data_IF_858159142756
#
_entry.id   IF_858159142756
#
_cell.length_a   1.000
_cell.length_b   1.000
_cell.length_c   1.000
_cell.angle_alpha   90.00
_cell.angle_beta   90.00
_cell.angle_gamma   90.00
#
_symmetry.space_group_name_H-M   'P 1'
#
loop_
_entity.id
_entity.type
_entity.pdbx_description
1 polymer ?
#
# COMPACT_ATOMS: atom_id res chain seq x y z
N UNK A 1 18.36 6.26 2.39
CA UNK A 1 18.91 6.96 1.32
C UNK A 1 19.80 7.52 1.90
N UNK A 2 21.19 7.63 1.05
CA UNK A 2 21.88 8.39 1.43
C UNK A 2 22.31 9.26 0.02
N UNK A 3 22.77 10.36 -0.22
CA UNK A 3 23.07 10.88 -1.26
C UNK A 3 25.04 10.53 -1.87
N UNK A 4 25.30 9.87 -2.99
CA UNK A 4 26.78 10.05 -3.17
C UNK A 4 27.05 11.27 -3.90
N UNK A 5 26.05 11.57 -4.68
CA UNK A 5 26.86 12.73 -5.44
C UNK A 5 25.36 13.62 -6.04
N UNK A 6 25.69 14.36 -6.78
CA UNK A 6 24.51 15.01 -8.22
C UNK A 6 25.40 15.61 -9.45
N UNK A 7 24.58 14.90 -10.56
CA UNK A 7 24.88 15.39 -11.77
C UNK A 7 24.07 16.40 -11.99
N UNK A 8 24.05 16.71 -13.55
CA UNK A 8 23.25 18.03 -14.09
C UNK A 8 21.56 17.77 -13.88
N UNK A 9 21.67 16.42 -14.06
CA UNK A 9 20.58 15.52 -14.81
C UNK A 9 20.27 14.43 -13.20
N UNK A 10 20.55 15.02 -12.20
CA UNK A 10 19.74 14.04 -11.30
C UNK A 10 20.99 13.54 -10.16
N UNK A 11 20.50 12.94 -9.03
CA UNK A 11 21.20 12.05 -7.95
C UNK A 11 21.70 11.30 -8.09
N UNK A 12 22.71 10.49 -7.59
CA UNK A 12 23.73 9.05 -7.38
C UNK A 12 22.92 8.68 -5.88
N UNK A 13 22.37 7.83 -5.64
CA UNK A 13 22.01 7.43 -4.28
C UNK A 13 22.66 5.97 -3.85
N UNK A 14 22.37 6.21 -2.66
CA UNK A 14 22.50 4.49 -2.15
C UNK A 14 21.12 4.36 -1.61
N UNK A 15 20.71 3.36 -2.06
CA UNK A 15 19.53 2.57 -1.39
C UNK A 15 19.66 1.55 -0.77
N UNK A 16 19.02 0.86 -0.05
CA UNK A 16 18.85 -0.55 0.55
C UNK A 16 17.83 -1.17 -0.11
N UNK A 17 17.89 -2.81 -0.50
CA UNK A 17 17.20 -3.43 -1.38
C UNK A 17 15.53 -3.15 -0.52
N UNK A 18 15.49 -3.06 0.59
CA UNK A 18 14.21 -3.22 1.29
C UNK A 18 13.61 -1.54 1.37
N UNK A 19 14.70 -1.01 0.72
CA UNK A 19 13.81 0.95 0.76
C UNK A 19 12.93 0.50 -0.89
N UNK A 20 13.63 0.03 -1.74
CA UNK A 20 13.11 0.02 -3.11
C UNK A 20 11.87 -1.12 -3.14
N UNK A 21 12.16 -2.18 -2.42
CA UNK A 21 10.81 -3.56 -2.40
C UNK A 21 9.77 -2.90 -1.20
N UNK A 22 9.64 -1.54 -0.74
CA UNK A 22 9.10 -0.93 0.05
C UNK A 22 8.33 -0.03 -1.04
N UNK A 23 9.01 0.95 -2.05
CA UNK A 23 8.95 1.75 -2.96
C UNK A 23 7.83 1.10 -3.97
N UNK A 24 7.86 -0.01 -4.01
CA UNK A 24 6.89 -0.94 -5.24
C UNK A 24 5.66 -1.95 -4.75
N UNK A 25 5.83 -1.04 -2.77
CA UNK A 25 4.43 -2.24 -2.40
C UNK A 25 4.95 -3.55 -2.45
N UNK A 26 6.07 -4.03 -2.45
CA UNK A 26 6.53 -5.57 -2.44
C UNK A 26 7.12 -5.94 -1.27
N UNK A 27 6.49 -5.74 -0.13
CA UNK A 27 7.42 -6.17 1.60
C UNK A 27 7.40 -7.30 1.20
N UNK A 28 8.29 -7.88 2.27
CA UNK A 28 8.64 -9.12 2.75
C UNK A 28 9.01 -10.01 1.50
N UNK A 29 10.15 -9.65 0.94
CA UNK A 29 11.15 -10.39 -0.08
C UNK A 29 10.64 -10.83 -1.06
N UNK A 30 9.40 -10.40 -1.18
CA UNK A 30 8.55 -10.26 -2.82
C UNK A 30 8.74 -9.57 -3.87
N UNK A 31 10.22 -9.24 -3.64
CA UNK A 31 10.93 -8.50 -5.13
C UNK A 31 12.15 -9.35 -4.85
N UNK A 32 12.03 -9.73 -6.32
CA UNK A 32 13.38 -10.37 -7.14
C UNK A 32 14.45 -9.65 -6.38
N UNK A 33 15.71 -10.42 -6.20
CA UNK A 33 17.06 -9.62 -5.91
C UNK A 33 17.56 -9.04 -7.27
N UNK A 34 17.85 -7.59 -7.15
CA UNK A 34 18.06 -6.89 -8.10
C UNK A 34 19.99 -7.10 -8.11
N UNK A 35 20.06 -6.97 -9.78
CA UNK A 35 21.30 -7.48 -10.61
C UNK A 35 21.72 -6.38 -10.95
N UNK A 36 23.31 -6.26 -11.54
CA UNK A 36 23.71 -4.85 -11.28
C UNK A 36 23.85 -5.03 -13.12
N UNK A 37 22.89 -3.54 -13.67
CA UNK A 37 22.64 -3.53 -14.70
C UNK A 37 20.56 -3.70 -14.81
N UNK A 38 19.85 -3.98 -13.95
CA UNK A 38 18.68 -3.63 -13.61
C UNK A 38 18.43 -2.29 -14.02
N UNK A 39 17.04 -2.19 -14.75
CA UNK A 39 16.67 -0.66 -14.80
C UNK A 39 15.38 -0.96 -14.20
N UNK A 40 14.95 0.32 -12.93
CA UNK A 40 13.79 0.17 -12.43
C UNK A 40 13.31 1.64 -12.52
N UNK A 41 11.93 1.56 -12.81
CA UNK A 41 10.89 2.61 -13.12
C UNK A 41 9.93 3.20 -12.01
N UNK A 42 10.98 3.97 -11.57
CA UNK A 42 10.39 4.69 -10.06
C UNK A 42 9.02 5.14 -10.36
N UNK A 43 8.66 5.30 -11.53
CA UNK A 43 6.49 5.80 -11.45
C UNK A 43 5.93 4.98 -11.18
N UNK A 44 5.96 3.67 -10.88
CA UNK A 44 5.31 2.64 -10.58
C UNK A 44 4.58 2.61 -9.23
N UNK A 45 6.11 3.51 -8.58
CA UNK A 45 5.52 3.24 -6.49
C UNK A 45 4.21 4.05 -6.33
N UNK A 46 4.10 5.63 -7.06
CA UNK A 46 3.01 6.41 -7.37
C UNK A 46 1.23 5.77 -7.33
N UNK A 47 2.01 4.84 -8.37
CA UNK A 47 0.23 4.02 -8.81
C UNK A 47 -0.14 3.14 -7.65
N UNK A 48 0.36 3.01 -7.10
CA UNK A 48 0.04 2.46 -5.87
C UNK A 48 -0.45 2.83 -5.06
N UNK A 49 -0.59 3.97 -4.57
CA UNK A 49 -0.82 4.62 -3.56
C UNK A 49 -2.38 5.44 -4.03
N UNK A 50 -1.97 5.73 -4.98
CA UNK A 50 -3.57 6.40 -5.77
C UNK A 50 -4.48 5.14 -5.82
N UNK A 51 -3.88 3.72 -6.38
CA UNK A 51 -5.00 2.75 -6.42
C UNK A 51 -5.56 2.55 -4.78
N UNK A 52 -4.35 2.27 -3.84
CA UNK A 52 -5.10 1.89 -2.37
C UNK A 52 -5.74 3.27 -1.67
N UNK A 53 -5.78 3.97 -2.14
CA UNK A 53 -6.79 5.66 -1.79
C UNK A 53 -7.72 5.44 -2.37
N UNK A 54 -8.01 5.39 -3.43
CA UNK A 54 -9.26 4.99 -4.01
C UNK A 54 -9.84 3.88 -3.89
N UNK A 55 -9.17 2.78 -3.58
CA UNK A 55 -9.93 1.65 -2.67
C UNK A 55 -10.22 1.92 -1.74
N UNK A 56 -10.03 2.78 -0.59
CA UNK A 56 -10.36 3.00 0.81
C UNK A 56 -11.46 4.13 0.46
N UNK A 57 -11.35 4.79 0.10
CA UNK A 57 -12.74 5.54 -0.48
C UNK A 57 -14.02 5.27 -1.35
N UNK A 58 -13.66 3.84 -1.88
CA UNK A 58 -14.79 2.68 -2.06
C UNK A 58 -15.49 2.63 -0.97
N UNK A 59 -14.01 1.56 -0.01
CA UNK A 59 -14.70 0.96 0.96
C UNK A 59 -15.02 1.89 1.59
N UNK A 60 -14.82 3.27 2.25
CA UNK A 60 -15.36 3.91 3.32
C UNK A 60 -16.93 4.31 3.03
N UNK A 61 -17.30 4.56 1.07
CA UNK A 61 -18.44 4.88 0.76
C UNK A 61 -19.74 4.02 1.19
N UNK A 62 -19.02 2.26 1.22
CA UNK A 62 -19.67 0.97 0.80
C UNK A 62 -20.30 1.38 2.26
N UNK A 63 -19.34 1.39 3.22
CA UNK A 63 -19.79 0.81 5.06
C UNK A 63 -20.81 2.21 5.12
N UNK A 64 -20.59 3.74 4.81
CA UNK A 64 -21.47 4.59 5.18
C UNK A 64 -22.62 4.45 4.87
N UNK A 65 -22.84 3.80 2.98
CA UNK A 65 -24.62 3.55 2.34
C UNK A 65 -24.70 2.24 3.00
N UNK A 66 -24.28 1.54 4.05
CA UNK A 66 -24.67 0.46 4.63
C UNK A 66 -24.94 0.13 6.16
N UNK A 67 -24.69 1.46 6.25
CA UNK A 67 -24.16 1.55 7.99
C UNK A 67 -25.50 1.22 8.53
N UNK A 68 -26.73 1.22 8.61
CA UNK A 68 -27.73 0.45 8.56
C UNK A 68 -28.17 -0.73 8.86
N UNK A 69 -27.26 -1.16 7.83
CA UNK A 69 -27.63 -2.71 7.21
C UNK A 69 -26.26 -3.40 8.17
N UNK A 70 -25.33 -3.15 8.57
CA UNK A 70 -24.13 -3.49 9.24
C UNK A 70 -24.53 -3.05 11.02
N UNK A 71 -25.04 -2.13 11.39
CA UNK A 71 -25.95 -2.00 12.81
C UNK A 71 -26.85 -2.96 12.76
N UNK A 72 -27.89 -3.20 12.17
CA UNK A 72 -28.96 -4.08 12.31
C UNK A 72 -28.30 -6.01 12.33
N UNK A 73 -27.10 -5.98 11.61
CA UNK A 73 -26.83 -7.16 11.97
C UNK A 73 -25.64 -7.54 12.97
N UNK A 74 -25.07 -6.14 12.98
CA UNK A 74 -24.18 -6.30 14.43
C UNK A 74 -25.05 -6.29 15.89
N UNK A 75 -26.20 -6.02 15.69
CA UNK A 75 -27.03 -6.00 17.02
C UNK A 75 -27.92 -7.06 17.23
N UNK A 76 -28.13 -7.29 15.82
CA UNK A 76 -29.39 -9.22 15.88
C UNK A 76 -28.14 -10.10 16.23
N UNK A 77 -26.71 -10.26 16.49
CA UNK A 77 -25.32 -11.12 16.44
C UNK A 77 -25.21 -10.79 17.78
N UNK A 78 -25.84 -9.58 18.29
CA UNK A 78 -24.70 -9.39 19.66
C UNK A 78 -26.35 -9.89 20.30
N UNK A 79 -27.83 -10.09 20.19
CA UNK A 79 -29.38 -10.27 20.50
C UNK A 79 -29.05 -12.63 21.13
N UNK A 80 -28.44 -12.60 19.42
CA UNK A 80 -28.04 -13.95 19.45
C UNK A 80 -27.39 -14.96 20.33
N UNK A 81 -26.34 -13.78 20.74
CA UNK A 81 -24.69 -15.00 21.69
C UNK A 81 -25.12 -14.22 22.81
N UNK A 82 -25.91 -13.31 23.57
CA UNK A 82 -25.97 -12.95 24.53
C UNK A 82 -27.63 -13.92 25.25
N UNK A 83 -27.92 -14.94 24.23
CA UNK A 83 -29.16 -16.02 24.79
C UNK A 83 -28.67 -17.48 25.25
N UNK A 84 -27.38 -17.42 25.43
CA UNK A 84 -26.72 -18.19 26.17
C UNK A 84 -25.94 -17.84 27.29
#
# INVERSE_FOLDING_TARGET
MIVLGKTKNGYICEVSHGEIEKFYNKYWGQMQKLEVGDILDLGKGYDFHQKTQEALIKISGFIEAHKDVVKVVTEGLTIFTKKD
#
